data_IF_755376878283
#
_entry.id   IF_755376878283
#
_cell.length_a   1.000
_cell.length_b   1.000
_cell.length_c   1.000
_cell.angle_alpha   90.00
_cell.angle_beta   90.00
_cell.angle_gamma   90.00
#
_symmetry.space_group_name_H-M   'P 1'
#
loop_
_entity.id
_entity.type
_entity.pdbx_description
1 polymer ?
#
# COMPACT_ATOMS: atom_id res chain seq x y z
N UNK A 1 8.14 -5.17 19.65
CA UNK A 1 7.59 -4.52 20.21
C UNK A 1 7.76 -3.52 19.09
N UNK A 2 6.72 -2.60 18.06
CA UNK A 2 6.91 -2.24 16.92
C UNK A 2 6.94 -0.18 17.61
N UNK A 3 8.22 0.25 16.79
CA UNK A 3 8.51 1.47 17.09
C UNK A 3 8.51 2.31 15.90
N UNK A 4 7.41 3.21 15.23
CA UNK A 4 7.44 4.13 14.60
C UNK A 4 7.13 5.36 14.46
N UNK A 5 7.55 6.04 13.89
CA UNK A 5 6.62 7.44 14.04
C UNK A 5 5.33 7.55 13.52
N UNK A 6 4.67 6.63 12.05
CA UNK A 6 3.44 6.97 11.71
C UNK A 6 2.86 5.52 11.72
N UNK A 7 2.06 4.84 12.40
CA UNK A 7 1.38 3.97 12.04
C UNK A 7 0.18 3.93 11.37
N UNK A 8 -0.02 3.30 9.77
CA UNK A 8 -0.96 3.61 9.11
C UNK A 8 -2.08 1.87 9.17
N UNK A 9 -3.16 2.23 9.36
CA UNK A 9 -4.69 1.23 9.04
C UNK A 9 -4.66 0.70 7.85
N UNK A 10 -4.65 -0.39 7.16
CA UNK A 10 -4.93 -0.46 5.81
C UNK A 10 -3.72 -0.88 5.03
N UNK A 11 -3.64 -2.01 4.55
CA UNK A 11 -2.76 -2.25 3.59
C UNK A 11 -3.07 -1.78 1.71
N UNK A 12 -4.13 -1.01 1.63
CA UNK A 12 -4.90 -0.67 0.35
C UNK A 12 -3.81 0.41 -0.76
N UNK A 13 -4.51 0.72 -1.68
CA UNK A 13 -3.65 2.02 -2.56
C UNK A 13 -3.51 2.96 -1.70
N UNK A 14 -3.86 3.37 -1.02
CA UNK A 14 -3.86 4.76 -0.40
C UNK A 14 -2.62 4.79 0.97
N UNK A 15 -3.08 3.48 1.64
CA UNK A 15 -2.57 2.69 2.82
C UNK A 15 -0.74 2.56 2.31
N UNK A 16 -0.46 2.33 1.09
CA UNK A 16 0.63 2.12 0.62
C UNK A 16 1.45 3.55 0.00
N UNK A 17 0.35 4.44 -0.67
CA UNK A 17 1.06 6.05 -1.07
C UNK A 17 1.36 6.83 0.53
N UNK A 18 0.85 6.31 1.15
CA UNK A 18 0.80 7.60 2.45
C UNK A 18 2.22 6.84 2.97
N UNK A 19 3.00 5.79 2.87
CA UNK A 19 4.35 5.40 3.24
C UNK A 19 5.35 6.11 1.99
N UNK A 20 4.76 6.62 0.80
CA UNK A 20 5.57 7.28 -0.01
C UNK A 20 5.58 8.34 0.91
N UNK A 21 4.57 9.18 0.70
CA UNK A 21 4.38 10.68 1.24
C UNK A 21 4.78 10.99 2.20
N UNK A 22 4.68 10.03 3.44
CA UNK A 22 5.91 10.05 4.98
C UNK A 22 7.42 10.14 5.08
N UNK A 23 7.42 9.01 3.56
CA UNK A 23 8.76 8.61 3.49
C UNK A 23 9.92 9.87 3.36
N UNK A 24 9.12 11.15 2.29
CA UNK A 24 9.44 11.98 1.83
C UNK A 24 10.18 13.06 3.19
N UNK A 25 8.70 12.94 3.91
CA UNK A 25 9.57 13.63 5.33
C UNK A 25 10.05 13.39 6.01
N UNK A 26 10.88 11.98 6.25
CA UNK A 26 11.82 11.22 6.93
C UNK A 26 11.22 10.44 7.82
N UNK A 27 10.03 10.23 8.01
CA UNK A 27 9.12 9.55 8.65
C UNK A 27 9.33 7.92 8.25
N UNK A 28 9.42 6.99 9.43
CA UNK A 28 9.34 5.52 9.51
C UNK A 28 7.67 5.29 9.60
N UNK A 29 7.33 4.60 9.05
CA UNK A 29 6.13 3.99 8.94
C UNK A 29 6.28 2.35 9.36
N UNK A 30 4.56 1.65 9.98
CA UNK A 30 4.58 0.22 10.10
C UNK A 30 2.69 0.37 9.55
N UNK A 31 3.05 -0.23 8.25
CA UNK A 31 1.65 -0.34 7.99
C UNK A 31 0.91 -2.09 8.51
N UNK A 32 -0.46 -1.73 8.97
CA UNK A 32 -1.05 -2.89 9.63
C UNK A 32 -2.36 -3.44 8.73
N UNK A 33 -2.80 -4.57 8.07
CA UNK A 33 -3.83 -4.86 7.74
C UNK A 33 -4.19 -6.50 8.08
N UNK A 34 -5.37 -6.81 7.87
CA UNK A 34 -6.16 -7.62 8.63
C UNK A 34 -5.86 -8.88 7.47
N UNK A 35 -5.48 -8.31 5.90
CA UNK A 35 -5.51 -9.54 5.07
C UNK A 35 -4.18 -9.80 5.10
N UNK A 36 -3.62 -11.06 4.97
CA UNK A 36 -2.51 -11.53 4.68
C UNK A 36 -1.47 -11.12 3.84
N UNK A 37 -2.06 -9.67 2.97
CA UNK A 37 -1.42 -9.14 1.30
C UNK A 37 -1.64 -7.88 1.31
N UNK A 38 -0.49 -7.36 0.60
CA UNK A 38 -1.20 -5.70 0.78
C UNK A 38 -1.78 -5.41 -0.99
N UNK A 39 -2.57 -4.43 -1.07
CA UNK A 39 -3.20 -4.17 -2.16
C UNK A 39 -4.77 -4.12 -1.49
N UNK A 40 -4.79 -4.30 -0.57
CA UNK A 40 -6.43 -4.24 -0.26
C UNK A 40 -7.72 -4.58 -1.27
N UNK A 41 -8.64 -3.75 -1.85
CA UNK A 41 -9.86 -4.00 -2.45
C UNK A 41 -8.78 -4.30 -3.84
N UNK A 42 -8.01 -3.93 -4.27
CA UNK A 42 -7.44 -4.00 -5.65
C UNK A 42 -7.07 -5.41 -6.06
N UNK A 43 -6.69 -6.14 -4.78
CA UNK A 43 -5.83 -7.23 -4.99
C UNK A 43 -6.95 -8.30 -4.53
N UNK A 44 -7.60 -8.00 -3.63
CA UNK A 44 -8.54 -9.14 -3.11
C UNK A 44 -10.16 -9.49 -4.18
N UNK A 45 -10.42 -8.31 -4.54
CA UNK A 45 -11.46 -8.18 -5.23
C UNK A 45 -11.66 -7.85 -6.50
N UNK A 46 -10.33 -7.54 -6.95
CA UNK A 46 -10.56 -8.00 -8.54
C UNK A 46 -9.53 -7.35 -9.15
N UNK A 47 -8.03 -7.97 -8.95
CA UNK A 47 -6.55 -8.12 -9.36
C UNK A 47 -7.14 -8.07 -10.72
N UNK A 48 -7.27 -8.77 -11.70
CA UNK A 48 -7.21 -8.71 -12.83
C UNK A 48 -8.30 -7.37 -13.73
N UNK A 49 -9.07 -6.71 -13.40
CA UNK A 49 -9.62 -5.77 -13.69
C UNK A 49 -8.84 -4.29 -14.16
N UNK A 50 -9.14 -4.07 -15.32
CA UNK A 50 -8.54 -2.52 -15.70
C UNK A 50 -9.65 -1.74 -14.60
N UNK A 51 -8.82 -0.45 -14.49
CA UNK A 51 -8.94 0.60 -13.63
C UNK A 51 -8.55 1.75 -15.04
N UNK A 52 -9.62 2.64 -15.22
CA UNK A 52 -9.74 3.80 -16.43
C UNK A 52 -9.78 5.17 -15.74
N UNK A 53 -9.60 5.55 -14.26
CA UNK A 53 -9.70 7.07 -13.88
C UNK A 53 -8.24 7.10 -13.11
N UNK A 54 -7.54 6.49 -12.79
CA UNK A 54 -6.09 6.86 -12.28
C UNK A 54 -5.38 7.68 -13.25
N UNK A 55 -4.87 9.15 -12.86
CA UNK A 55 -4.32 10.16 -13.63
C UNK A 55 -2.51 9.13 -13.90
N UNK A 56 -2.67 9.53 -15.26
CA UNK A 56 -1.40 9.12 -15.87
C UNK A 56 -1.94 7.57 -16.73
N UNK A 57 -2.79 7.13 -16.53
CA UNK A 57 -3.06 5.78 -16.76
C UNK A 57 -4.08 5.78 -17.45
N UNK A 58 -4.24 5.72 -18.71
CA UNK A 58 -5.05 5.41 -19.57
C UNK A 58 -6.00 4.43 -19.34
N UNK A 59 -5.40 3.51 -18.88
CA UNK A 59 -6.17 1.94 -18.09
C UNK A 59 -4.60 1.55 -17.59
N UNK A 60 -5.01 1.12 -16.58
CA UNK A 60 -4.11 -0.29 -15.47
C UNK A 60 -4.84 -1.23 -14.79
N UNK A 61 -4.31 -2.63 -14.75
CA UNK A 61 -4.85 -3.41 -14.07
C UNK A 61 -4.71 -2.79 -12.63
N UNK A 62 -5.48 -3.43 -11.74
CA UNK A 62 -5.95 -2.98 -10.39
C UNK A 62 -4.60 -3.37 -9.47
N UNK A 63 -4.34 -4.97 -9.96
CA UNK A 63 -2.84 -5.96 -9.34
C UNK A 63 -1.09 -4.90 -9.83
N UNK A 64 -1.32 -4.77 -10.81
CA UNK A 64 -0.59 -3.81 -11.75
C UNK A 64 -0.30 -2.00 -10.56
N UNK A 65 -1.03 -1.60 -10.66
CA UNK A 65 -1.29 -0.73 -9.99
C UNK A 65 -0.79 -0.73 -8.26
N UNK A 66 -1.20 -1.95 -7.40
CA UNK A 66 -0.98 -1.99 -6.10
C UNK A 66 1.06 -2.36 -6.79
N UNK A 67 1.37 -3.04 -7.16
CA UNK A 67 2.50 -3.33 -7.62
C UNK A 67 3.95 -2.04 -7.63
N UNK A 68 3.32 -1.16 -8.71
CA UNK A 68 4.02 0.13 -8.85
C UNK A 68 3.81 0.70 -7.48
N UNK A 69 2.88 0.90 -6.64
CA UNK A 69 3.12 1.76 -5.33
C UNK A 69 3.90 1.29 -4.50
N UNK A 70 3.82 -0.43 -4.27
CA UNK A 70 4.45 -1.03 -3.37
C UNK A 70 6.54 -0.32 -3.70
N UNK A 71 6.40 -0.61 -4.91
CA UNK A 71 7.86 -0.71 -5.79
C UNK A 71 8.20 0.94 -5.21
N UNK A 72 6.93 1.89 -5.43
CA UNK A 72 7.05 3.56 -5.50
C UNK A 72 7.27 3.62 -3.60
N UNK A 73 7.12 2.82 -2.42
CA UNK A 73 7.25 2.98 -1.19
C UNK A 73 8.48 2.36 -0.85
N UNK A 74 8.79 0.99 -1.62
CA UNK A 74 10.24 0.59 -1.09
C UNK A 74 11.10 0.76 -0.53
N UNK A 75 11.80 2.09 -1.21
CA UNK A 75 13.15 2.99 -0.73
C UNK A 75 13.02 3.34 0.53
N UNK A 76 11.75 3.53 1.18
CA UNK A 76 11.24 3.79 2.62
C UNK A 76 11.61 2.97 4.13
N UNK A 77 11.51 1.63 3.03
CA UNK A 77 11.65 0.61 4.19
C UNK A 77 10.47 0.40 5.32
N UNK A 78 9.16 0.55 4.65
CA UNK A 78 7.97 0.37 5.60
C UNK A 78 7.85 -1.10 6.46
N UNK A 79 7.55 -0.72 7.56
CA UNK A 79 7.47 -2.53 8.27
C UNK A 79 5.52 -2.77 8.22
N UNK A 80 5.62 -4.39 8.05
CA UNK A 80 4.80 -4.55 7.45
C UNK A 80 3.97 -5.53 9.30
N UNK A 81 2.66 -5.18 9.08
CA UNK A 81 2.21 -6.66 10.11
C UNK A 81 0.90 -6.87 9.13
N UNK A 82 0.69 -7.86 8.79
CA UNK A 82 -0.52 -8.12 7.59
C UNK A 82 -0.92 -9.86 8.09
N UNK A 83 -2.07 -9.76 7.95
CA UNK A 83 -3.00 -11.47 8.32
C UNK A 83 -3.34 -11.24 9.83
N UNK A 84 -3.18 -10.76 10.57
CA UNK A 84 -3.44 -9.95 12.31
C UNK A 84 -4.57 -9.32 12.42
N UNK A 85 -5.86 -10.13 12.92
CA UNK A 85 -6.88 -9.91 13.59
C UNK A 85 -6.51 -9.27 14.97
N UNK A 86 -6.52 -7.47 14.86
CA UNK A 86 -6.59 -6.76 16.11
C UNK A 86 -8.12 -6.78 16.72
#
# INVERSE_FOLDING_TARGET
>A
MISTDIAIIGAGPVGLFAIFEAGLLKMRCHLIDYLPQVGGQLSEIYPKKPIYDIPGFPSVLAQELVDNLVKQAEPFHPGYTLGERI
#
